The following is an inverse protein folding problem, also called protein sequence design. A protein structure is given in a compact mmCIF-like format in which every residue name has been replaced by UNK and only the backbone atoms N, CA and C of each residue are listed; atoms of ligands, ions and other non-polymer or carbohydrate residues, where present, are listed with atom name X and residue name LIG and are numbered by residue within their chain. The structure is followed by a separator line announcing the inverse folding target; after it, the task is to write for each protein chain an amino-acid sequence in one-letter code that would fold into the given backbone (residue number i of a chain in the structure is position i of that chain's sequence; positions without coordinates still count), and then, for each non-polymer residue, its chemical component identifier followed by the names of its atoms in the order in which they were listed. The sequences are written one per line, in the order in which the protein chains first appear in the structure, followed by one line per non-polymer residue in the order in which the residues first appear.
data_IF_823373097495
#
_entry.id   IF_823373097495
#
_cell.length_a   1.000
_cell.length_b   1.000
_cell.length_c   1.000
_cell.angle_alpha   90.00
_cell.angle_beta   90.00
_cell.angle_gamma   90.00
#
_symmetry.space_group_name_H-M   'P 1'
#
loop_
_entity.id
_entity.type
_entity.pdbx_description
1 polymer ?
#
# COMPACT_ATOMS: atom_id res chain seq x y z
N UNK A 1 9.92 6.30 -15.96
CA UNK A 1 9.80 5.50 -17.13
C UNK A 1 8.37 4.45 -17.07
N UNK A 2 7.84 4.08 -15.51
CA UNK A 2 6.72 3.08 -15.64
C UNK A 2 7.26 1.55 -16.04
N UNK A 3 8.68 1.11 -16.48
CA UNK A 3 8.89 -0.33 -16.63
C UNK A 3 8.91 -1.30 -15.48
N UNK A 4 8.46 -0.82 -14.03
CA UNK A 4 8.02 -1.56 -12.78
C UNK A 4 6.93 -1.59 -12.78
N UNK A 5 6.01 -0.95 -13.48
CA UNK A 5 4.78 -0.90 -13.99
C UNK A 5 4.56 -2.71 -14.62
N UNK A 6 5.03 -2.18 -16.03
CA UNK A 6 4.44 -3.09 -17.22
C UNK A 6 5.05 -4.20 -16.89
N UNK A 7 6.20 -4.63 -15.80
CA UNK A 7 6.81 -5.71 -15.70
C UNK A 7 5.81 -6.63 -14.92
N UNK A 8 5.37 -5.69 -13.50
CA UNK A 8 4.88 -6.28 -12.59
C UNK A 8 3.41 -7.38 -12.90
N UNK A 9 3.95 -8.91 -12.21
CA UNK A 9 2.84 -9.79 -12.41
C UNK A 9 1.60 -9.77 -12.36
N UNK A 10 1.10 -9.09 -11.22
CA UNK A 10 0.09 -8.80 -10.37
C UNK A 10 -0.89 -7.95 -11.98
N UNK A 11 -0.46 -6.94 -12.61
CA UNK A 11 -1.17 -6.61 -13.77
C UNK A 11 -1.04 -6.92 -14.97
N UNK A 12 0.32 -7.54 -15.27
CA UNK A 12 0.66 -8.22 -16.69
C UNK A 12 -0.45 -9.30 -16.82
N UNK A 13 -0.38 -10.32 -15.67
CA UNK A 13 -1.17 -11.93 -15.98
C UNK A 13 -1.94 -11.54 -15.49
N UNK A 14 -2.87 -10.48 -15.00
CA UNK A 14 -4.32 -10.46 -14.06
C UNK A 14 -4.70 -8.95 -14.33
N UNK A 15 -5.36 -8.77 -16.22
CA UNK A 15 -5.76 -7.32 -16.32
C UNK A 15 -7.13 -7.00 -15.23
N UNK A 16 -8.01 -7.72 -15.19
CA UNK A 16 -8.65 -7.21 -14.10
C UNK A 16 -8.16 -6.73 -12.72
N UNK A 17 -6.97 -7.14 -12.10
CA UNK A 17 -6.43 -5.98 -11.18
C UNK A 17 -6.01 -4.73 -11.49
N UNK A 18 -6.01 -4.42 -12.66
CA UNK A 18 -5.48 -2.72 -12.94
C UNK A 18 -7.01 -1.76 -12.18
N UNK A 19 -8.30 -1.79 -11.79
CA UNK A 19 -8.81 -1.12 -12.04
C UNK A 19 -8.58 -1.29 -9.82
N UNK A 20 -8.10 -2.02 -8.99
CA UNK A 20 -7.99 -2.33 -8.01
C UNK A 20 -6.61 -2.51 -6.99
N UNK A 21 -5.45 -2.61 -7.85
CA UNK A 21 -3.71 -2.10 -8.07
C UNK A 21 -3.38 -1.09 -8.77
N UNK A 22 -2.93 -0.54 -7.68
CA UNK A 22 -2.05 0.91 -8.34
C UNK A 22 -0.50 0.50 -8.76
N UNK A 23 -0.49 -0.39 -8.17
CA UNK A 23 0.99 -1.03 -8.87
C UNK A 23 2.22 0.03 -7.99
N UNK A 24 3.44 -1.06 -8.81
CA UNK A 24 4.46 -0.47 -7.93
C UNK A 24 4.91 1.05 -8.17
N UNK A 25 5.27 1.96 -9.21
CA UNK A 25 5.47 2.55 -9.41
C UNK A 25 4.39 4.04 -8.63
N UNK A 26 3.31 3.64 -8.53
CA UNK A 26 2.52 4.32 -7.25
C UNK A 26 2.37 4.31 -5.93
N UNK A 27 3.04 3.42 -5.66
CA UNK A 27 3.34 2.72 -4.38
C UNK A 27 4.68 3.75 -4.05
N UNK A 28 5.60 3.68 -4.50
CA UNK A 28 6.70 5.01 -4.42
C UNK A 28 6.26 5.83 -3.82
N UNK A 29 5.67 6.26 -4.56
CA UNK A 29 4.58 8.05 -4.37
C UNK A 29 3.75 8.08 -3.20
N UNK A 30 3.11 6.76 -2.97
CA UNK A 30 2.42 6.59 -1.78
C UNK A 30 3.27 6.71 -0.61
N UNK A 31 4.43 5.67 -0.67
CA UNK A 31 5.48 5.78 0.35
C UNK A 31 6.60 7.17 0.84
N UNK A 32 6.34 7.77 -0.13
CA UNK A 32 7.02 9.07 -0.20
C UNK A 32 6.34 10.50 0.58
N UNK A 33 4.95 10.21 0.58
CA UNK A 33 3.68 10.88 1.53
C UNK A 33 3.61 9.94 2.68
N UNK A 34 3.25 9.10 2.81
CA UNK A 34 2.88 8.39 3.91
C UNK A 34 4.11 8.73 5.12
N UNK A 35 5.25 8.66 4.45
CA UNK A 35 6.71 8.35 5.68
C UNK A 35 7.17 10.16 5.74
N UNK A 36 6.87 10.94 5.11
CA UNK A 36 7.13 12.08 5.04
C UNK A 36 7.02 12.73 6.17
N UNK A 37 8.48 13.37 6.77
CA UNK A 37 8.47 13.51 8.45
C UNK A 37 7.61 14.71 8.49
N UNK A 38 7.12 15.87 7.60
CA UNK A 38 6.07 17.03 7.57
C UNK A 38 5.51 16.47 7.14
N UNK A 39 4.40 15.61 6.79
CA UNK A 39 3.11 15.08 6.41
C UNK A 39 2.53 14.43 7.63
N UNK A 40 0.97 15.34 7.86
CA UNK A 40 0.63 15.17 8.88
C UNK A 40 -0.71 14.26 8.64
N UNK A 41 -1.16 13.61 7.12
CA UNK A 41 -2.37 12.92 6.82
C UNK A 41 -2.02 11.87 6.77
N UNK A 42 -3.03 10.76 7.75
CA UNK A 42 -2.69 9.40 7.25
C UNK A 42 -3.32 8.56 6.06
N UNK A 43 -2.47 7.81 5.21
CA UNK A 43 -3.32 7.02 4.31
C UNK A 43 -3.64 5.49 4.43
N UNK A 44 -3.34 5.46 4.97
CA UNK A 44 -3.04 3.87 5.24
C UNK A 44 -3.93 3.38 5.57
N UNK A 45 -5.71 3.23 5.43
CA UNK A 45 -6.83 3.12 5.05
C UNK A 45 -6.72 3.33 3.52
N UNK A 46 -6.75 4.14 3.01
CA UNK A 46 -6.92 4.63 1.54
C UNK A 46 -5.69 4.22 0.73
N UNK A 47 -4.51 3.93 1.59
CA UNK A 47 -3.80 2.31 0.90
C UNK A 47 -3.81 1.44 0.78
N UNK A 48 -4.58 0.58 1.85
CA UNK A 48 -5.14 -1.00 1.87
C UNK A 48 -6.33 -1.25 0.93
N UNK A 49 -7.81 0.19 0.98
CA UNK A 49 -8.44 -0.33 1.29
C UNK A 49 -8.18 0.25 -1.01
N UNK A 50 -8.30 1.57 -1.59
CA UNK A 50 -8.36 1.79 -2.75
C UNK A 50 -6.97 1.93 -3.73
N UNK A 51 -6.05 1.72 -2.85
CA UNK A 51 -4.71 1.48 -4.23
C UNK A 51 -4.22 -0.41 -4.06
N UNK A 52 -4.94 -1.29 -3.52
CA UNK A 52 -4.62 -2.32 -3.46
C UNK A 52 -3.15 -3.20 -2.75
N UNK A 53 -2.66 -2.51 -1.71
CA UNK A 53 -1.31 -2.83 -1.67
C UNK A 53 -1.36 -4.57 -1.61
N UNK A 54 -2.46 -5.22 -0.75
CA UNK A 54 -2.67 -6.65 -0.68
C UNK A 54 -2.22 -6.99 -1.75
N UNK A 55 -2.59 -6.57 -3.09
CA UNK A 55 -2.17 -7.53 -4.09
C UNK A 55 -0.89 -7.91 -4.32
N UNK A 56 0.46 -6.86 -3.85
CA UNK A 56 1.37 -7.39 -3.84
C UNK A 56 1.97 -8.54 -3.52
N UNK A 57 2.88 -9.13 -4.20
CA UNK A 57 3.35 -10.50 -3.67
C UNK A 57 4.68 -10.44 -2.85
N UNK A 58 5.29 -9.62 -3.13
CA UNK A 58 6.88 -8.82 -3.06
C UNK A 58 7.62 -9.63 -3.73
N UNK A 59 7.63 -10.55 -4.73
CA UNK A 59 8.46 -10.90 -5.64
C UNK A 59 10.00 -10.29 -6.38
N UNK A 60 9.63 -9.04 -6.31
CA UNK A 60 10.75 -8.15 -6.24
C UNK A 60 10.38 -7.79 -7.97
N UNK A 61 9.81 -8.59 -8.71
CA UNK A 61 9.96 -8.15 -10.15
C UNK A 61 9.98 -6.70 -10.88
N UNK A 62 9.50 -5.77 -9.47
CA UNK A 62 9.83 -4.45 -9.90
C UNK A 62 10.73 -3.69 -9.69
N UNK A 63 11.58 -4.13 -8.61
CA UNK A 63 13.04 -3.75 -8.05
C UNK A 63 13.82 -4.32 -9.24
N UNK A 64 13.95 -5.56 -9.74
CA UNK A 64 15.20 -6.07 -10.63
C UNK A 64 14.98 -5.50 -12.19
N UNK A 65 13.85 -4.57 -12.80
CA UNK A 65 14.13 -4.06 -13.86
C UNK A 65 14.07 -2.39 -13.90
N UNK A 66 14.47 -2.07 -12.48
CA UNK A 66 14.43 -0.46 -12.41
C UNK A 66 15.40 0.69 -12.67
N UNK A 67 15.96 1.17 -13.67
CA UNK A 67 17.09 1.60 -14.51
C UNK A 67 18.13 2.59 -13.41
N UNK A 68 17.24 2.95 -12.49
CA UNK A 68 17.41 4.01 -11.31
C UNK A 68 17.79 3.15 -10.37
N UNK A 69 17.88 1.88 -10.17
CA UNK A 69 18.10 0.53 -9.03
C UNK A 69 17.44 1.24 -8.18
N UNK A 70 15.82 1.59 -7.90
CA UNK A 70 15.19 2.10 -7.14
C UNK A 70 14.73 0.57 -6.42
N UNK A 71 15.48 0.52 -4.64
CA UNK A 71 14.76 -0.51 -4.25
C UNK A 71 13.58 -0.43 -4.43
N UNK A 72 12.61 -0.42 -4.93
CA UNK A 72 10.83 0.22 -4.56
C UNK A 72 10.03 -1.20 -3.39
N UNK A 73 10.70 -2.65 -3.63
CA UNK A 73 9.89 -3.55 -2.67
C UNK A 73 10.53 -2.65 -1.95
N UNK A 74 11.69 -2.83 -1.20
CA UNK A 74 12.32 -3.07 0.08
C UNK A 74 11.90 -1.42 0.73
N UNK A 75 11.99 -0.38 -0.19
CA UNK A 75 11.97 0.93 0.49
C UNK A 75 10.73 1.36 0.31
N UNK A 76 9.32 0.94 -0.33
CA UNK A 76 8.61 1.29 -0.30
C UNK A 76 7.51 0.33 -0.12
N UNK A 77 7.23 -1.16 -0.87
CA UNK A 77 6.00 -1.96 -0.77
C UNK A 77 6.07 -2.52 0.67
N UNK A 78 7.47 -2.84 0.53
CA UNK A 78 7.50 -3.79 2.49
C UNK A 78 7.21 -2.50 3.46
N UNK A 79 7.92 -1.16 3.52
CA UNK A 79 7.18 -0.53 4.80
C UNK A 79 6.04 -0.26 4.77
N UNK A 80 5.68 -0.15 3.57
CA UNK A 80 3.88 0.78 3.58
C UNK A 80 3.15 -0.59 4.14
N UNK A 81 3.44 -2.17 3.48
CA UNK A 81 2.79 -3.01 4.15
C UNK A 81 2.94 -3.20 5.74
N UNK A 82 3.87 -2.78 6.28
CA UNK A 82 4.90 -3.04 7.80
C UNK A 82 3.62 -2.28 8.59
N UNK A 83 3.50 -0.84 7.97
CA UNK A 83 2.07 0.23 8.76
C UNK A 83 0.87 -0.61 8.46
N UNK A 84 0.44 -0.98 7.34
CA UNK A 84 -0.86 -1.49 7.32
C UNK A 84 -1.06 -2.44 8.11
N UNK A 85 -0.29 -3.44 8.12
CA UNK A 85 -0.18 -4.67 9.17
C UNK A 85 -0.03 -4.13 11.17
N UNK A 86 0.33 -3.04 11.37
CA UNK A 86 0.61 -2.46 12.87
C UNK A 86 -0.65 -1.92 12.80
N UNK A 87 -1.33 -1.11 12.10
CA UNK A 87 -2.59 -0.61 12.17
C UNK A 87 -3.62 -1.23 12.20
N UNK A 88 -3.79 -2.46 11.28
CA UNK A 88 -4.78 -3.10 11.11
C UNK A 88 -5.16 -4.90 11.40
N UNK A 89 -4.01 -5.42 11.75
CA UNK A 89 -3.74 -6.72 11.65
C UNK A 89 -3.05 -6.85 13.05
N UNK A 90 -2.74 -5.92 13.77
CA UNK A 90 -1.76 -6.66 15.59
C UNK A 90 -2.97 -6.76 16.15
N UNK A 91 -2.93 -8.18 16.56
CA UNK A 91 -4.39 -8.25 17.99
C UNK A 91 -3.99 -7.72 19.41
N UNK A 92 -2.28 -7.22 19.17
CA UNK A 92 -1.83 -7.09 20.65
C UNK A 92 -1.45 -5.67 20.88
N UNK A 93 -2.02 -5.26 19.63
CA UNK A 93 -1.47 -3.36 19.74
C UNK A 93 -2.78 -3.24 19.65
N UNK A 94 -4.30 -4.23 19.09
CA UNK A 94 -5.74 -3.91 18.93
C UNK A 94 -6.03 -3.67 20.54
N UNK A 95 -5.76 -4.70 21.04
CA UNK A 95 -6.16 -5.47 23.02
C UNK A 95 -5.26 -4.14 23.35
N UNK A 96 -4.32 -3.71 23.37
CA UNK A 96 -3.72 -2.66 23.85
C UNK A 96 -4.51 -1.41 23.76
N UNK A 97 -4.73 -0.85 22.98
CA UNK A 97 -5.67 0.61 22.43
C UNK A 97 -6.64 0.03 23.22
N UNK A 98 -7.61 -1.15 22.95
CA UNK A 98 -8.93 -1.38 23.46
C UNK A 98 -8.76 -0.87 25.16
N UNK A 99 -7.63 -1.47 25.57
CA UNK A 99 -7.49 -1.51 27.35
C UNK A 99 -7.50 -0.26 27.80
N UNK A 100 -6.29 0.60 27.09
CA UNK A 100 -6.29 2.15 27.01
C UNK A 100 -7.32 3.19 26.97
N UNK A 101 -8.66 2.78 26.11
CA UNK A 101 -9.82 3.59 26.25
C UNK A 101 -9.66 4.75 25.00
N UNK A 102 -8.51 4.40 24.14
CA UNK A 102 -8.79 5.10 23.05
C UNK A 102 -9.96 4.81 22.04
N UNK A 103 -10.40 5.56 21.61
CA UNK A 103 -11.67 5.29 20.63
C UNK A 103 -10.90 4.81 19.60
N UNK A 104 -11.45 3.75 19.01
CA UNK A 104 -10.95 2.99 17.70
C UNK A 104 -11.59 4.09 16.39
N UNK A 105 -10.78 5.09 15.82
CA UNK A 105 -11.54 5.58 14.72
C UNK A 105 -11.08 4.91 13.67
N UNK A 106 -11.89 3.73 13.74
CA UNK A 106 -11.59 2.88 12.08
C UNK A 106 -12.41 3.69 10.94
N UNK A 107 -11.82 4.52 10.25
CA UNK A 107 -13.02 4.86 9.32
C UNK A 107 -12.92 3.53 8.10
N UNK A 108 -14.78 3.52 8.26
CA UNK A 108 -15.09 2.10 7.56
C UNK A 108 -14.39 2.64 5.80
N UNK A 109 -13.68 2.04 4.69
CA UNK A 109 -13.45 2.06 3.75
C UNK A 109 -15.16 2.93 2.83
N UNK A 110 -14.86 4.13 2.60
CA UNK A 110 -16.04 4.69 1.82
C UNK A 110 -16.28 3.66 -0.11
N UNK A 111 -17.63 3.19 0.05
CA UNK A 111 -18.13 2.31 -0.85
C UNK A 111 -17.40 2.90 -2.22
N UNK A 112 -16.89 2.26 -3.01
CA UNK A 112 -16.65 2.56 -4.37
C UNK A 112 -17.03 2.94 -4.86
N UNK A 113 -17.20 4.71 -6.22
CA UNK A 113 -18.59 4.76 -6.01
C UNK A 113 -18.85 4.32 -7.79
N UNK A 114 -20.00 3.52 -8.33
CA UNK A 114 -20.33 3.40 -9.84
C UNK A 114 -19.99 3.34 -10.49
N UNK A 115 -18.89 2.03 -11.25
CA UNK A 115 -18.01 2.74 -11.92
C UNK A 115 -19.44 2.95 -13.56
N UNK A 116 -18.77 4.09 -14.23
CA UNK A 116 -19.22 4.78 -15.48
C UNK A 116 -18.59 3.82 -16.38
#
# INVERSE_FOLDING_TARGET
CFLCQDVCHVIRDHEENKESFSGPRFFVRLAALEMHPLDTNERIDLIRAKHGLGYCNITKCCTEVCPEDIHITDNAIIPLKERVVSAHYDPIAWALRRVRGKKDEFAAPEPKPPSA
#
